data_IF_202592707416
#
_entry.id   IF_202592707416
#
_cell.length_a   1.000
_cell.length_b   1.000
_cell.length_c   1.000
_cell.angle_alpha   90.00
_cell.angle_beta   90.00
_cell.angle_gamma   90.00
#
_symmetry.space_group_name_H-M   'P 1'
#
loop_
_entity.id
_entity.type
_entity.pdbx_description
1 polymer ?
#
# COMPACT_ATOMS: atom_id res chain seq x y z
N UNK A 1 -1.83 15.91 6.35
CA UNK A 1 -2.24 15.49 8.03
C UNK A 1 -3.31 16.04 8.82
N UNK A 2 -3.57 16.84 8.84
CA UNK A 2 -4.77 17.88 10.23
C UNK A 2 -6.24 17.17 9.63
N UNK A 3 -6.60 17.08 8.61
CA UNK A 3 -8.10 16.41 8.37
C UNK A 3 -8.19 14.82 8.16
N UNK A 4 -7.53 14.26 7.79
CA UNK A 4 -7.35 12.65 7.84
C UNK A 4 -7.20 12.05 9.40
N UNK A 5 -6.10 12.70 9.89
CA UNK A 5 -6.23 12.30 11.58
C UNK A 5 -7.51 12.65 12.22
N UNK A 6 -8.10 14.16 12.14
CA UNK A 6 -9.17 14.29 12.95
C UNK A 6 -10.50 13.24 12.39
N UNK A 7 -10.60 12.84 11.23
CA UNK A 7 -11.60 11.64 10.53
C UNK A 7 -11.33 10.15 11.41
N UNK A 8 -9.91 10.19 11.78
CA UNK A 8 -9.60 8.81 12.17
C UNK A 8 -9.97 8.85 13.23
N UNK A 9 -9.93 9.85 14.13
CA UNK A 9 -9.85 10.02 15.51
C UNK A 9 -11.54 9.83 15.96
N UNK A 10 -12.06 10.44 14.97
CA UNK A 10 -13.46 10.42 15.16
C UNK A 10 -14.23 8.83 15.20
N UNK A 11 -13.75 7.88 14.44
CA UNK A 11 -13.78 6.90 13.79
C UNK A 11 -13.69 6.13 15.26
N UNK A 12 -12.64 6.20 16.02
CA UNK A 12 -11.62 5.33 16.75
C UNK A 12 -12.08 5.88 18.21
N UNK A 13 -13.08 7.08 18.55
CA UNK A 13 -13.46 7.70 19.37
C UNK A 13 -15.14 6.78 19.71
N UNK A 14 -15.41 6.14 18.45
CA UNK A 14 -16.70 5.76 18.54
C UNK A 14 -15.88 4.34 18.92
N UNK A 15 -14.73 3.89 18.95
CA UNK A 15 -14.28 2.20 19.77
C UNK A 15 -14.04 2.44 21.22
N UNK A 16 -15.02 2.70 22.55
CA UNK A 16 -15.06 3.13 23.72
C UNK A 16 -14.00 2.18 24.46
N UNK A 17 -13.41 0.70 23.80
CA UNK A 17 -13.16 -0.09 24.56
C UNK A 17 -11.38 0.07 24.04
N UNK A 18 -10.99 0.71 23.53
CA UNK A 18 -9.29 1.21 22.85
C UNK A 18 -8.75 1.97 23.64
N UNK A 19 -8.05 2.00 23.67
CA UNK A 19 -7.38 3.30 24.87
C UNK A 19 -6.31 3.85 23.76
N UNK A 20 -6.48 4.19 22.50
CA UNK A 20 -6.24 5.30 21.31
C UNK A 20 -6.39 7.14 21.45
N UNK A 21 -5.32 7.13 21.83
CA UNK A 21 -5.19 8.89 22.20
C UNK A 21 -4.53 10.00 20.89
N UNK A 22 -5.26 10.50 20.42
CA UNK A 22 -4.37 11.61 18.87
C UNK A 22 -4.04 12.59 20.00
N UNK A 23 -2.73 12.93 19.30
CA UNK A 23 -1.97 14.74 19.85
C UNK A 23 -1.58 15.41 18.48
N UNK A 24 -1.11 16.44 18.72
CA UNK A 24 -0.46 16.94 17.82
C UNK A 24 0.76 17.52 18.41
N UNK A 25 1.77 18.14 17.98
CA UNK A 25 3.00 18.23 18.37
C UNK A 25 3.73 19.60 17.02
N UNK A 26 3.23 20.79 17.12
CA UNK A 26 4.16 22.36 16.90
C UNK A 26 5.93 22.11 16.84
N UNK A 27 6.33 21.79 16.07
CA UNK A 27 8.37 21.59 15.55
C UNK A 27 8.57 23.05 16.51
N UNK A 28 7.80 24.22 16.31
CA UNK A 28 7.94 25.43 16.58
C UNK A 28 7.72 25.76 17.84
N UNK A 29 6.40 25.38 18.88
CA UNK A 29 6.83 25.97 19.48
C UNK A 29 7.10 24.58 20.77
N UNK A 30 6.51 23.68 20.71
CA UNK A 30 7.40 22.33 21.26
C UNK A 30 7.94 21.69 20.62
N UNK A 31 9.27 22.28 20.16
CA UNK A 31 10.32 21.73 20.05
C UNK A 31 11.19 20.39 21.17
N UNK A 32 10.84 21.19 22.84
CA UNK A 32 11.51 20.49 23.55
C UNK A 32 10.87 19.23 23.41
N UNK A 33 9.44 18.97 23.49
CA UNK A 33 8.74 17.57 23.42
C UNK A 33 8.67 17.19 22.29
N UNK A 34 9.45 17.27 21.38
CA UNK A 34 9.77 16.61 20.01
C UNK A 34 10.87 15.96 19.99
N UNK A 35 12.15 16.95 20.15
CA UNK A 35 13.32 16.56 20.91
C UNK A 35 13.03 15.01 21.82
N UNK A 36 12.55 15.33 22.98
CA UNK A 36 12.94 14.58 24.09
C UNK A 36 11.59 13.06 23.56
N UNK A 37 11.00 12.97 22.70
CA UNK A 37 10.04 11.61 21.52
C UNK A 37 10.82 11.49 20.98
N UNK A 38 11.70 11.85 20.25
CA UNK A 38 12.30 11.49 19.05
C UNK A 38 11.89 12.06 17.81
N UNK A 39 10.66 13.03 17.73
CA UNK A 39 10.29 13.32 16.46
C UNK A 39 11.28 14.38 15.78
N UNK A 40 12.06 13.40 15.02
CA UNK A 40 13.05 14.35 13.76
C UNK A 40 12.38 15.15 12.53
N UNK A 41 11.50 14.01 11.89
CA UNK A 41 10.73 14.48 11.05
C UNK A 41 9.45 15.11 10.61
N UNK A 42 9.18 16.43 10.27
CA UNK A 42 8.25 17.29 9.63
C UNK A 42 6.52 16.84 8.94
N UNK A 43 5.92 17.05 9.64
CA UNK A 43 4.43 16.74 8.98
C UNK A 43 4.42 15.15 8.94
N UNK A 44 4.80 14.27 9.44
CA UNK A 44 5.01 12.79 9.79
C UNK A 44 4.14 12.54 11.08
N UNK A 45 3.52 11.38 11.02
CA UNK A 45 2.58 10.51 11.83
C UNK A 45 3.72 9.94 13.07
N UNK A 46 3.65 10.32 14.24
CA UNK A 46 4.48 8.89 15.16
C UNK A 46 3.46 8.30 15.79
N UNK A 47 3.46 6.92 16.02
CA UNK A 47 2.57 6.26 17.05
C UNK A 47 3.62 5.68 17.72
N UNK A 48 2.93 5.72 19.33
CA UNK A 48 3.59 5.11 20.58
C UNK A 48 2.91 4.36 20.61
N UNK A 49 3.16 2.38 20.63
CA UNK A 49 2.75 1.91 21.36
C UNK A 49 3.30 0.88 22.19
N UNK A 50 3.32 0.70 23.21
CA UNK A 50 4.03 -0.32 24.16
C UNK A 50 5.17 0.51 24.32
N UNK A 51 6.51 0.05 23.88
CA UNK A 51 7.76 0.24 23.96
C UNK A 51 8.24 1.17 22.97
N UNK A 52 7.55 1.02 21.73
CA UNK A 52 8.18 1.24 20.59
C UNK A 52 7.34 2.60 20.00
N UNK A 53 8.27 2.81 18.71
CA UNK A 53 7.95 4.24 18.42
C UNK A 53 7.79 3.89 16.15
N UNK A 54 7.04 3.77 16.52
CA UNK A 54 6.55 3.51 14.69
C UNK A 54 6.21 4.84 13.98
N UNK A 55 6.99 5.06 12.86
CA UNK A 55 7.40 6.20 12.27
C UNK A 55 6.07 5.86 10.59
N UNK A 56 4.52 6.31 10.90
CA UNK A 56 4.02 5.89 9.83
C UNK A 56 4.53 7.14 8.48
N UNK A 57 5.05 6.35 7.70
CA UNK A 57 5.33 6.95 6.15
C UNK A 57 4.31 6.27 5.28
N UNK A 58 3.07 6.69 5.37
CA UNK A 58 1.57 6.04 4.61
C UNK A 58 0.66 7.30 4.40
N UNK A 59 0.05 6.98 3.23
CA UNK A 59 -1.08 8.01 2.81
C UNK A 59 -1.68 8.71 3.80
N UNK A 60 -2.20 9.69 4.15
CA UNK A 60 -2.51 10.25 5.07
C UNK A 60 -4.49 10.20 5.03
N UNK A 61 -4.73 9.62 4.56
CA UNK A 61 -6.00 9.33 4.62
C UNK A 61 -6.56 8.34 5.78
N UNK A 62 -8.05 8.59 6.15
CA UNK A 62 -8.88 7.92 7.56
C UNK A 62 -9.18 6.68 7.66
N UNK A 63 -9.28 6.39 6.50
CA UNK A 63 -9.27 4.72 6.64
C UNK A 63 -8.04 4.01 6.76
N UNK A 64 -7.46 4.46 5.85
CA UNK A 64 -5.72 4.02 5.99
C UNK A 64 -5.12 3.87 7.13
N UNK A 65 -5.28 5.15 7.82
CA UNK A 65 -5.10 5.42 9.15
C UNK A 65 -5.44 4.50 10.52
N UNK A 66 -6.94 4.30 9.86
CA UNK A 66 -7.89 3.40 11.40
C UNK A 66 -7.58 2.22 10.94
N UNK A 67 -6.81 1.31 9.64
CA UNK A 67 -7.01 0.26 9.31
C UNK A 67 -5.71 0.11 9.88
N UNK A 68 -4.30 0.59 9.87
CA UNK A 68 -2.98 0.34 10.16
C UNK A 68 -2.52 1.01 11.63
N UNK A 69 -3.59 1.64 12.40
CA UNK A 69 -4.01 1.96 13.71
C UNK A 69 -4.59 0.48 14.61
N UNK A 70 -5.58 -0.39 14.07
CA UNK A 70 -5.81 -1.38 13.89
C UNK A 70 -5.14 -2.55 14.22
N UNK A 71 -4.15 -2.86 12.79
CA UNK A 71 -3.17 -3.68 12.65
C UNK A 71 -1.65 -3.38 14.36
N UNK A 72 -1.80 -2.06 14.69
CA UNK A 72 -1.02 -1.76 15.49
C UNK A 72 -1.10 -2.22 17.00
N UNK A 73 -3.01 -2.09 17.26
CA UNK A 73 -2.93 -2.70 18.64
C UNK A 73 -3.40 -4.19 18.78
N UNK A 74 -3.07 -4.71 17.39
CA UNK A 74 -3.02 -5.75 17.59
C UNK A 74 -1.66 -7.20 17.91
N UNK A 75 -1.86 -8.36 18.30
CA UNK A 75 -0.28 -8.79 18.97
C UNK A 75 0.65 -9.16 18.05
N UNK A 76 2.34 -9.03 18.31
CA UNK A 76 3.03 -8.56 16.84
C UNK A 76 3.26 -9.85 16.43
N UNK A 77 2.66 -11.12 17.35
CA UNK A 77 2.87 -12.89 16.69
C UNK A 77 1.28 -12.94 17.30
N UNK A 78 1.19 -13.63 15.94
CA UNK A 78 -0.30 -14.48 15.68
C UNK A 78 -0.03 -16.12 15.73
N UNK A 79 -0.55 -16.08 16.46
CA UNK A 79 -0.96 -18.27 17.21
C UNK A 79 -1.73 -18.74 15.55
N UNK A 80 -0.82 -19.59 14.90
CA UNK A 80 -1.66 -20.50 14.00
C UNK A 80 -1.58 -21.90 14.48
N UNK A 81 -3.06 -22.36 15.23
CA UNK A 81 -3.49 -23.58 16.25
C UNK A 81 -4.49 -24.43 15.13
N UNK A 82 -4.50 -24.35 13.78
CA UNK A 82 -5.34 -24.58 12.79
C UNK A 82 -5.14 -24.96 11.64
N UNK A 83 -5.78 -26.20 10.76
CA UNK A 83 -5.93 -25.54 9.37
C UNK A 83 -6.26 -24.32 8.67
N UNK A 84 -7.38 -23.83 8.99
CA UNK A 84 -7.79 -22.35 8.99
C UNK A 84 -7.04 -21.50 9.17
N UNK A 85 -6.11 -21.06 10.16
CA UNK A 85 -5.44 -20.08 10.38
C UNK A 85 -4.02 -20.54 8.98
N UNK A 86 -3.58 -21.83 8.87
CA UNK A 86 -2.21 -22.04 8.18
C UNK A 86 -2.95 -21.74 7.03
N UNK A 87 -4.15 -22.02 6.49
CA UNK A 87 -4.56 -21.68 5.34
C UNK A 87 -4.47 -20.46 4.93
N UNK A 88 -4.94 -19.27 5.72
CA UNK A 88 -4.97 -17.52 5.79
C UNK A 88 -3.20 -17.47 5.72
N UNK A 89 -2.88 -17.82 6.54
CA UNK A 89 -1.12 -17.86 6.38
C UNK A 89 -0.49 -17.60 4.84
N UNK A 90 -0.83 -18.70 4.24
CA UNK A 90 -0.61 -18.85 3.33
C UNK A 90 -1.05 -18.14 1.84
N UNK A 91 -2.29 -17.77 1.91
CA UNK A 91 -3.59 -16.86 1.17
C UNK A 91 -2.98 -15.26 1.47
N UNK A 92 -1.96 -14.99 2.38
CA UNK A 92 -1.21 -13.67 2.23
C UNK A 92 0.10 -13.85 2.03
N UNK A 93 0.10 -13.59 0.42
CA UNK A 93 1.91 -13.40 -0.10
C UNK A 93 2.20 -12.13 -0.36
N UNK A 94 1.75 -11.18 -0.02
CA UNK A 94 2.32 -9.96 -0.72
C UNK A 94 2.89 -9.21 0.12
N UNK A 95 3.23 -10.01 1.30
CA UNK A 95 3.76 -9.30 2.74
C UNK A 95 5.06 -9.89 3.04
N UNK A 96 6.19 -9.52 3.79
CA UNK A 96 6.99 -10.35 4.39
C UNK A 96 6.35 -11.27 5.56
N UNK A 97 6.57 -12.26 5.93
CA UNK A 97 6.09 -13.31 6.72
C UNK A 97 6.72 -13.76 7.28
N UNK A 98 7.00 -13.78 8.88
CA UNK A 98 7.81 -14.97 9.69
C UNK A 98 7.12 -16.08 10.28
N UNK A 99 7.43 -17.59 10.00
CA UNK A 99 6.90 -18.28 10.98
C UNK A 99 7.99 -19.12 12.43
N UNK A 100 7.40 -19.12 13.30
CA UNK A 100 8.46 -19.91 14.34
C UNK A 100 7.52 -20.85 14.74
N UNK A 101 8.52 -22.79 15.19
CA UNK A 101 7.31 -23.75 15.62
C UNK A 101 8.36 -23.48 17.05
N UNK A 102 7.69 -23.24 18.02
CA UNK A 102 8.07 -23.26 19.14
C UNK A 102 7.56 -24.11 20.29
N UNK A 103 7.82 -24.53 21.87
CA UNK A 103 7.08 -25.34 22.61
C UNK A 103 6.17 -24.94 23.36
N UNK A 104 6.07 -23.37 23.29
CA UNK A 104 4.85 -22.69 24.05
C UNK A 104 5.14 -21.13 24.22
N UNK A 105 4.33 -20.72 24.35
CA UNK A 105 4.61 -19.15 24.60
C UNK A 105 5.67 -18.86 26.03
N UNK A 106 5.71 -19.70 26.61
CA UNK A 106 7.01 -19.57 27.88
C UNK A 106 8.37 -19.96 27.42
N UNK A 107 8.61 -20.31 26.05
CA UNK A 107 9.99 -21.33 26.14
C UNK A 107 10.44 -19.83 25.70
N UNK A 108 11.97 -19.83 26.08
CA UNK A 108 12.70 -18.64 25.83
C UNK A 108 12.89 -18.12 24.76
N UNK A 109 12.76 -19.15 23.50
CA UNK A 109 13.66 -19.08 22.30
C UNK A 109 12.06 -18.32 21.43
N UNK A 110 10.95 -18.41 21.80
CA UNK A 110 9.26 -17.95 21.95
C UNK A 110 9.61 -16.35 21.90
N UNK A 111 9.81 -15.90 23.48
CA UNK A 111 10.13 -14.60 23.94
C UNK A 111 11.04 -13.89 23.07
N UNK A 112 12.02 -14.27 22.71
CA UNK A 112 13.10 -13.67 22.08
C UNK A 112 12.18 -13.50 20.48
N UNK A 113 12.11 -14.44 19.78
CA UNK A 113 10.76 -14.14 18.71
C UNK A 113 10.14 -12.91 18.71
N UNK A 114 9.17 -12.89 19.98
CA UNK A 114 8.30 -12.09 20.02
C UNK A 114 8.90 -10.57 20.56
N UNK A 115 9.68 -10.77 20.97
CA UNK A 115 10.50 -9.27 21.50
C UNK A 115 11.13 -8.87 19.88
N UNK A 116 11.67 -9.83 19.49
CA UNK A 116 12.04 -9.34 18.03
C UNK A 116 10.84 -9.05 16.92
N UNK A 117 9.24 -9.44 17.25
CA UNK A 117 8.37 -9.19 16.60
C UNK A 117 8.08 -7.58 16.35
N UNK A 118 8.50 -7.16 17.59
CA UNK A 118 7.70 -5.58 18.77
C UNK A 118 8.20 -4.57 17.22
N UNK A 119 9.65 -5.15 17.06
CA UNK A 119 10.83 -3.91 16.32
C UNK A 119 10.21 -3.66 14.97
N UNK A 120 9.34 -4.66 14.24
CA UNK A 120 8.41 -4.89 13.06
C UNK A 120 7.26 -4.52 12.89
N UNK A 121 6.92 -4.54 14.02
CA UNK A 121 5.30 -4.59 14.04
C UNK A 121 4.50 -3.17 13.56
N UNK A 122 3.28 -3.12 12.10
CA UNK A 122 2.87 -3.93 11.97
C UNK A 122 3.67 -4.64 10.63
N UNK A 123 4.36 -3.73 9.99
CA UNK A 123 4.71 -3.87 9.00
C UNK A 123 5.24 -5.36 8.07
N UNK A 124 5.20 -6.37 8.76
CA UNK A 124 6.35 -7.30 8.82
C UNK A 124 5.64 -8.43 9.54
N UNK A 125 4.59 -9.24 9.22
CA UNK A 125 3.56 -10.07 10.30
C UNK A 125 4.68 -11.64 10.59
N UNK A 126 4.77 -11.56 12.07
CA UNK A 126 5.08 -12.79 12.48
C UNK A 126 3.91 -13.94 13.05
N UNK A 127 4.66 -15.33 12.67
CA UNK A 127 3.45 -16.08 12.87
C UNK A 127 3.93 -16.90 14.18
N UNK A 128 3.41 -17.64 14.94
CA UNK A 128 3.93 -18.98 15.82
C UNK A 128 2.78 -20.45 16.04
N UNK A 129 3.59 -21.02 16.17
CA UNK A 129 2.86 -22.71 16.54
C UNK A 129 3.63 -23.34 17.20
N UNK A 130 2.62 -23.55 18.08
CA UNK A 130 3.20 -25.20 19.36
C UNK A 130 2.14 -26.41 18.92
N UNK A 131 1.97 -25.78 18.02
CA UNK A 131 1.00 -27.62 17.61
C UNK A 131 2.50 -28.55 16.44
N UNK A 132 2.64 -29.53 16.85
CA UNK A 132 3.62 -30.44 16.24
C UNK A 132 2.88 -30.66 15.19
N UNK A 133 1.47 -30.83 14.72
CA UNK A 133 0.72 -31.00 13.50
C UNK A 133 0.71 -30.07 12.31
N UNK A 134 0.64 -28.56 12.93
CA UNK A 134 0.57 -27.83 11.90
C UNK A 134 2.42 -27.43 11.74
N UNK A 135 2.66 -27.48 12.84
CA UNK A 135 4.63 -27.65 12.47
C UNK A 135 5.33 -28.53 11.07
N UNK A 136 4.34 -29.42 11.44
CA UNK A 136 4.98 -30.45 10.50
C UNK A 136 4.69 -30.28 8.89
N UNK A 137 3.01 -29.50 8.97
CA UNK A 137 3.06 -28.85 7.62
C UNK A 137 3.42 -28.01 7.34
N UNK A 138 4.09 -27.17 7.42
CA UNK A 138 5.05 -26.02 7.54
C UNK A 138 6.35 -26.41 7.52
N UNK A 139 7.13 -27.54 7.53
CA UNK A 139 7.50 -28.35 7.26
C UNK A 139 9.53 -28.45 8.86
N UNK A 140 8.88 -27.13 9.64
CA UNK A 140 9.36 -26.88 10.75
C UNK A 140 9.92 -27.71 12.05
N UNK A 141 11.12 -27.90 12.42
CA UNK A 141 11.55 -28.26 13.67
C UNK A 141 11.28 -27.41 14.52
N UNK A 142 11.59 -27.71 16.10
CA UNK A 142 11.34 -26.90 17.04
C UNK A 142 12.53 -26.50 17.26
N UNK A 143 12.10 -24.46 17.37
CA UNK A 143 13.03 -23.45 17.45
C UNK A 143 13.47 -23.27 15.84
N UNK A 144 12.65 -23.71 15.09
CA UNK A 144 12.78 -23.19 13.62
C UNK A 144 12.15 -21.87 13.48
N UNK A 145 12.44 -21.28 12.50
CA UNK A 145 11.91 -19.80 12.00
C UNK A 145 12.00 -19.94 10.69
N UNK A 146 11.52 -19.93 9.65
CA UNK A 146 11.16 -19.65 8.60
C UNK A 146 10.42 -18.40 7.88
N UNK A 147 11.68 -17.80 7.29
CA UNK A 147 11.18 -16.56 6.62
C UNK A 147 10.54 -16.70 4.91
N UNK A 148 9.31 -16.02 4.56
CA UNK A 148 8.48 -15.88 3.57
C UNK A 148 8.91 -14.05 2.93
N UNK A 149 9.50 -14.65 2.06
CA UNK A 149 9.90 -13.18 1.11
C UNK A 149 8.44 -12.89 0.27
N UNK A 150 7.65 -12.16 0.08
CA UNK A 150 6.74 -11.86 -0.88
C UNK A 150 6.51 -12.10 -2.14
N UNK A 151 5.73 -13.08 -2.30
CA UNK A 151 5.22 -13.69 -3.82
C UNK A 151 6.50 -14.99 -3.66
N UNK A 152 7.47 -15.50 -2.60
CA UNK A 152 7.86 -16.41 -2.65
C UNK A 152 7.74 -17.71 -2.36
N UNK A 153 7.18 -19.16 -3.21
CA UNK A 153 6.80 -19.74 -2.62
C UNK A 153 7.33 -20.96 -1.91
N UNK A 154 8.85 -20.82 -1.66
CA UNK A 154 9.38 -21.51 -0.17
C UNK A 154 10.06 -20.52 0.12
N UNK A 155 10.30 -20.81 1.55
CA UNK A 155 11.30 -20.06 2.42
C UNK A 155 12.60 -20.59 2.78
N UNK A 156 12.71 -19.07 3.24
CA UNK A 156 14.58 -19.26 3.87
C UNK A 156 14.32 -19.57 5.40
N UNK A 157 15.01 -20.64 5.90
CA UNK A 157 15.44 -20.88 7.05
C UNK A 157 16.32 -20.37 7.66
N UNK A 158 15.84 -19.43 8.56
CA UNK A 158 16.96 -18.47 9.47
C UNK A 158 17.93 -19.22 9.71
N UNK A 159 19.36 -19.19 9.73
CA UNK A 159 20.59 -20.11 9.97
C UNK A 159 20.78 -19.69 11.68
N UNK A 160 21.31 -20.61 12.16
CA UNK A 160 22.17 -20.26 13.30
C UNK A 160 21.70 -20.55 14.29
N UNK A 161 20.31 -20.93 14.89
CA UNK A 161 19.99 -21.59 15.95
C UNK A 161 20.45 -22.22 16.92
N UNK A 162 20.04 -21.99 18.17
CA UNK A 162 19.32 -20.95 18.63
C UNK A 162 19.16 -19.67 18.79
N UNK A 163 18.19 -18.93 18.15
CA UNK A 163 18.68 -17.27 17.78
C UNK A 163 18.18 -16.90 19.38
N UNK A 164 18.87 -15.14 19.35
CA UNK A 164 17.82 -14.50 19.76
C UNK A 164 17.72 -13.41 19.20
N UNK A 165 17.40 -12.07 20.24
CA UNK A 165 16.33 -11.08 19.41
C UNK A 165 16.99 -10.74 18.20
N UNK A 166 18.37 -10.08 18.12
CA UNK A 166 19.33 -9.38 17.66
C UNK A 166 19.44 -10.40 16.03
N UNK A 167 19.48 -11.63 16.53
CA UNK A 167 19.92 -12.71 15.66
C UNK A 167 18.45 -12.52 14.35
N UNK A 168 17.51 -12.13 14.36
CA UNK A 168 16.15 -12.32 13.62
C UNK A 168 16.29 -11.20 13.13
N UNK A 169 16.33 -9.86 13.67
CA UNK A 169 16.31 -8.50 13.51
C UNK A 169 17.35 -8.06 12.50
N UNK A 170 18.72 -9.05 12.71
CA UNK A 170 19.87 -8.34 11.98
C UNK A 170 19.32 -9.64 10.15
N UNK A 171 18.76 -10.75 10.40
CA UNK A 171 18.17 -11.21 9.47
C UNK A 171 16.99 -10.24 8.57
N UNK A 172 16.08 -9.76 8.98
CA UNK A 172 15.37 -9.21 8.41
C UNK A 172 15.83 -8.25 7.70
N UNK A 173 16.17 -7.02 8.68
CA UNK A 173 17.38 -6.09 7.75
C UNK A 173 17.94 -6.68 6.53
N UNK A 174 18.56 -7.59 6.57
CA UNK A 174 19.12 -8.01 5.38
C UNK A 174 18.60 -8.29 4.41
N UNK A 175 17.03 -8.65 4.51
CA UNK A 175 16.11 -9.50 3.10
C UNK A 175 15.13 -8.32 3.22
N UNK A 176 14.89 -6.81 3.98
CA UNK A 176 13.63 -6.48 4.21
C UNK A 176 13.27 -5.92 2.98
N UNK A 177 14.15 -5.49 1.60
CA UNK A 177 14.44 -5.07 0.48
C UNK A 177 13.83 -6.32 -0.95
N UNK A 178 12.37 -6.80 -1.19
CA UNK A 178 11.82 -7.66 -1.50
C UNK A 178 12.55 -7.82 -3.33
N UNK A 179 12.81 -9.08 -4.03
CA UNK A 179 12.92 -8.76 -5.37
C UNK A 179 11.32 -8.23 -6.25
N UNK A 180 9.49 -8.91 -5.70
CA UNK A 180 8.66 -7.73 -6.12
C UNK A 180 8.55 -7.77 -4.42
N UNK A 181 7.79 -6.79 -4.59
CA UNK A 181 7.03 -5.37 -3.59
C UNK A 181 5.38 -5.42 -3.88
N UNK A 182 4.73 -4.95 -3.17
CA UNK A 182 3.20 -4.81 -3.67
C UNK A 182 3.80 -3.16 -2.95
N UNK A 183 3.03 -2.22 -3.59
CA UNK A 183 2.92 -0.93 -2.90
C UNK A 183 1.78 -0.58 -2.51
N UNK A 184 1.48 -1.08 -1.14
CA UNK A 184 0.78 -0.70 -0.22
C UNK A 184 0.11 0.81 0.04
N UNK A 185 -1.31 1.23 0.49
CA UNK A 185 -1.37 2.58 1.12
C UNK A 185 -1.00 3.22 2.07
N UNK A 186 -0.31 2.28 3.22
CA UNK A 186 0.22 2.20 4.48
C UNK A 186 1.44 2.68 4.51
N UNK A 187 1.94 1.94 3.62
CA UNK A 187 3.74 2.27 3.72
C UNK A 187 4.38 2.96 1.82
N UNK A 188 3.18 3.30 1.70
CA UNK A 188 3.91 3.48 -0.01
C UNK A 188 4.63 5.06 0.03
N UNK A 189 5.04 5.90 0.83
CA UNK A 189 6.16 6.79 0.95
C UNK A 189 7.58 5.91 1.31
N UNK A 190 7.54 5.06 2.10
CA UNK A 190 8.29 4.29 2.70
C UNK A 190 9.17 3.30 1.60
N UNK A 191 8.22 2.82 0.72
CA UNK A 191 9.00 1.49 -0.69
C UNK A 191 9.19 3.08 -1.58
N UNK A 192 8.59 4.25 -1.83
CA UNK A 192 8.56 4.82 -2.64
C UNK A 192 10.04 5.53 -2.68
N UNK A 193 10.78 5.71 -1.72
CA UNK A 193 11.80 6.27 -1.18
C UNK A 193 12.87 5.62 -1.39
N UNK A 194 12.95 4.19 -1.16
CA UNK A 194 13.65 3.02 -1.19
C UNK A 194 14.03 2.72 -2.49
N UNK A 195 14.91 3.46 -3.41
CA UNK A 195 15.23 3.25 -4.44
C UNK A 195 16.14 2.63 -4.50
N UNK A 196 16.53 2.10 -6.02
CA UNK A 196 18.08 1.63 -6.77
C UNK A 196 18.26 2.59 -7.24
N UNK A 197 19.77 3.18 -7.34
CA UNK A 197 20.29 4.51 -7.60
C UNK A 197 19.85 5.15 -8.79
N UNK A 198 18.46 5.84 -8.01
CA UNK A 198 17.72 6.96 -8.30
C UNK A 198 16.33 6.59 -9.11
N UNK A 199 16.38 5.22 -9.54
CA UNK A 199 14.97 4.81 -10.02
C UNK A 199 14.09 3.42 -9.55
N UNK A 200 13.13 3.40 -9.99
CA UNK A 200 12.08 2.04 -9.75
C UNK A 200 12.00 1.37 -10.88
N UNK A 201 11.75 0.27 -11.04
CA UNK A 201 11.20 -0.85 -11.87
C UNK A 201 9.80 -0.81 -10.94
N UNK A 202 8.85 -0.07 -12.07
CA UNK A 202 7.42 -0.38 -11.66
C UNK A 202 6.41 -1.09 -12.48
N UNK A 203 5.49 -1.77 -12.02
CA UNK A 203 4.81 -2.62 -12.63
C UNK A 203 3.70 -2.58 -12.12
N UNK A 204 2.27 -1.62 -13.16
CA UNK A 204 0.93 -1.76 -12.90
C UNK A 204 -0.09 -2.65 -13.63
N UNK A 205 -0.44 -3.30 -12.41
CA UNK A 205 -1.71 -4.44 -12.64
C UNK A 205 -2.54 -4.53 -11.37
N UNK A 206 -3.47 -4.58 -12.30
CA UNK A 206 -5.06 -4.82 -11.49
C UNK A 206 -5.31 -6.21 -11.15
N UNK A 207 -5.45 -6.95 -10.02
CA UNK A 207 -5.45 -8.25 -9.83
C UNK A 207 -6.66 -8.91 -10.24
N UNK A 208 -8.00 -8.19 -9.78
CA UNK A 208 -9.38 -8.78 -10.40
C UNK A 208 -9.69 -8.49 -11.50
N UNK A 209 -8.68 -7.97 -12.42
CA UNK A 209 -8.57 -8.03 -13.99
C UNK A 209 -8.33 -9.36 -14.75
N UNK A 210 -8.79 -10.00 -15.78
CA UNK A 210 -8.05 -11.16 -16.05
C UNK A 210 -6.35 -10.99 -16.89
N UNK A 211 -6.42 -10.18 -17.53
CA UNK A 211 -5.36 -9.56 -17.72
C UNK A 211 -3.90 -9.01 -16.82
N UNK A 212 -4.52 -8.56 -15.74
CA UNK A 212 -3.59 -7.80 -14.98
C UNK A 212 -3.45 -9.23 -14.23
N UNK A 213 -4.17 -10.05 -13.63
CA UNK A 213 -3.86 -11.78 -13.09
C UNK A 213 -2.87 -12.43 -13.97
N UNK A 214 -2.91 -12.35 -15.23
CA UNK A 214 -1.86 -13.16 -16.19
C UNK A 214 -0.45 -12.43 -16.00
N UNK A 215 -0.56 -10.86 -15.77
CA UNK A 215 0.18 -10.50 -15.99
C UNK A 215 1.60 -10.51 -14.35
N UNK A 216 0.63 -10.24 -13.59
CA UNK A 216 1.15 -10.74 -12.09
C UNK A 216 2.13 -12.10 -12.05
N UNK A 217 1.38 -13.61 -12.79
CA UNK A 217 1.32 -14.29 -12.54
C UNK A 217 3.21 -14.61 -13.39
N UNK A 218 3.41 -13.74 -14.46
CA UNK A 218 4.31 -13.24 -14.94
C UNK A 218 5.20 -12.87 -14.52
N UNK A 219 5.18 -12.00 -13.75
CA UNK A 219 6.00 -11.10 -12.88
C UNK A 219 6.53 -11.68 -11.61
N UNK A 220 5.61 -12.38 -11.01
CA UNK A 220 6.18 -13.65 -9.62
C UNK A 220 7.07 -14.39 -10.09
N UNK A 221 6.59 -15.30 -11.53
CA UNK A 221 7.60 -16.24 -12.29
C UNK A 221 9.01 -15.20 -12.08
N UNK A 222 9.42 -14.53 -13.32
CA UNK A 222 10.45 -13.56 -13.25
C UNK A 222 10.61 -13.20 -11.77
N UNK A 223 10.42 -12.57 -10.78
CA UNK A 223 10.91 -12.02 -9.58
C UNK A 223 11.45 -13.65 -8.80
N UNK A 224 10.74 -14.82 -8.68
CA UNK A 224 11.52 -15.89 -8.15
C UNK A 224 12.34 -16.50 -8.97
N UNK A 225 12.96 -16.29 -10.35
CA UNK A 225 13.65 -16.71 -11.00
C UNK A 225 14.90 -16.18 -10.53
N UNK A 226 14.91 -14.91 -10.65
CA UNK A 226 15.87 -13.65 -10.39
C UNK A 226 16.19 -13.32 -8.86
N UNK A 227 15.91 -13.96 -7.67
CA UNK A 227 15.25 -13.70 -6.20
C UNK A 227 16.82 -13.23 -5.75
N UNK A 228 17.99 -13.95 -6.16
CA UNK A 228 19.27 -14.15 -5.59
C UNK A 228 19.51 -12.84 -6.16
N UNK A 229 19.52 -11.69 -6.78
CA UNK A 229 19.82 -10.98 -7.16
C UNK A 229 19.73 -9.27 -6.71
N UNK A 230 20.33 -9.04 -5.84
CA UNK A 230 19.91 -7.43 -4.87
C UNK A 230 20.18 -6.19 -5.43
N UNK A 231 20.15 -6.34 -6.97
CA UNK A 231 19.63 -4.83 -7.29
C UNK A 231 18.48 -4.84 -8.03
N UNK A 232 17.89 -6.15 -8.49
CA UNK A 232 16.75 -6.34 -8.67
C UNK A 232 15.45 -5.97 -7.86
N UNK A 233 14.71 -5.13 -7.42
CA UNK A 233 13.38 -4.68 -6.86
C UNK A 233 12.43 -4.56 -7.90
N UNK A 234 11.05 -4.87 -8.30
CA UNK A 234 10.03 -4.45 -8.63
C UNK A 234 8.93 -3.95 -7.86
N UNK A 235 8.33 -3.45 -7.81
CA UNK A 235 6.97 -2.38 -7.18
C UNK A 235 5.80 -2.51 -8.15
N UNK A 236 5.01 -3.73 -7.57
CA UNK A 236 3.96 -3.89 -8.34
C UNK A 236 2.85 -3.00 -7.65
N UNK A 237 2.02 -2.35 -8.63
CA UNK A 237 1.00 -1.04 -8.09
C UNK A 237 0.08 -1.84 -8.71
N UNK A 238 -1.63 -2.18 -7.62
CA UNK A 238 -2.70 -2.35 -8.33
C UNK A 238 -3.34 -0.98 -8.47
N UNK A 239 -3.85 -0.94 -9.73
CA UNK A 239 -4.48 0.84 -9.51
C UNK A 239 -5.84 0.63 -8.69
N UNK A 240 -6.37 -0.24 -8.79
CA UNK A 240 -7.30 -0.22 -7.57
C UNK A 240 -7.36 0.54 -6.27
N UNK A 241 -6.16 0.14 -5.96
CA UNK A 241 -5.52 0.58 -4.37
C UNK A 241 -5.13 1.96 -4.35
N UNK A 242 -4.85 2.79 -5.34
CA UNK A 242 -4.99 4.36 -5.81
C UNK A 242 -5.81 4.86 -6.57
N UNK A 243 -7.05 4.74 -6.01
CA UNK A 243 -7.71 5.02 -7.29
C UNK A 243 -7.93 6.65 -7.72
N UNK A 244 -7.25 7.62 -6.79
CA UNK A 244 -6.81 8.72 -6.81
C UNK A 244 -5.57 9.53 -7.54
N UNK A 245 -4.63 8.68 -8.31
CA UNK A 245 -3.44 8.33 -8.20
C UNK A 245 -3.72 7.96 -9.74
N UNK A 246 -4.34 7.29 -10.38
CA UNK A 246 -4.75 6.81 -11.53
C UNK A 246 -4.26 8.22 -12.60
N UNK A 247 -5.27 9.30 -12.82
CA UNK A 247 -5.16 10.26 -13.38
C UNK A 247 -4.29 10.92 -13.33
N UNK A 248 -3.37 10.95 -12.55
CA UNK A 248 -1.85 11.66 -12.34
C UNK A 248 -0.90 10.84 -12.97
N UNK A 249 -0.76 9.19 -12.84
CA UNK A 249 0.03 8.51 -13.72
C UNK A 249 0.04 7.97 -14.94
N UNK A 250 -1.47 8.08 -15.23
CA UNK A 250 -1.85 8.26 -16.88
C UNK A 250 -0.78 9.80 -17.60
N UNK A 251 -1.24 10.79 -16.86
CA UNK A 251 -0.84 11.65 -17.62
C UNK A 251 0.22 12.13 -17.22
N UNK A 252 1.27 11.71 -16.31
CA UNK A 252 2.69 11.95 -15.96
C UNK A 252 3.65 10.68 -17.01
N UNK A 253 3.35 9.60 -16.79
CA UNK A 253 3.81 8.54 -17.45
C UNK A 253 3.72 8.66 -19.23
N UNK A 254 2.54 8.88 -19.67
CA UNK A 254 2.08 9.19 -20.55
C UNK A 254 1.11 6.85 -21.30
N UNK A 255 0.94 6.80 -20.35
CA UNK A 255 0.05 5.20 -20.28
C UNK A 255 -1.24 5.13 -19.99
N UNK A 256 -1.82 4.36 -20.50
CA UNK A 256 -3.31 3.69 -20.07
C UNK A 256 -3.15 2.65 -18.86
N UNK A 257 -3.96 2.66 -18.21
CA UNK A 257 -4.10 1.77 -16.95
C UNK A 257 -5.01 0.94 -16.78
N UNK A 258 -5.69 1.06 -17.56
CA UNK A 258 -6.65 0.17 -17.80
C UNK A 258 -6.12 -1.24 -18.61
N UNK A 259 -4.58 -1.37 -18.89
CA UNK A 259 -4.18 -2.40 -19.30
C UNK A 259 -2.92 -2.55 -18.74
N UNK A 260 -1.91 -3.91 -18.32
CA UNK A 260 -1.19 -3.95 -17.37
C UNK A 260 0.16 -3.26 -18.11
N UNK A 261 1.31 -2.72 -17.28
CA UNK A 261 2.16 -1.66 -17.47
C UNK A 261 3.18 -2.43 -16.76
N UNK A 262 4.22 -2.32 -17.29
CA UNK A 262 5.92 -2.16 -16.94
C UNK A 262 6.96 -0.84 -17.40
N UNK A 263 7.65 -0.05 -16.42
CA UNK A 263 8.10 0.60 -16.62
C UNK A 263 9.34 0.91 -15.46
N UNK A 264 10.55 1.68 -15.84
CA UNK A 264 11.77 2.31 -15.38
C UNK A 264 11.18 3.68 -15.29
N UNK A 265 11.25 4.22 -13.80
CA UNK A 265 10.89 6.11 -13.35
C UNK A 265 11.92 5.96 -12.67
N UNK A 266 12.29 7.26 -12.78
CA UNK A 266 13.43 8.22 -12.50
C UNK A 266 12.58 9.19 -11.18
N UNK A 267 13.32 9.19 -9.83
CA UNK A 267 12.44 9.60 -8.37
C UNK A 267 12.59 10.81 -8.70
N UNK A 268 13.79 11.50 -8.90
CA UNK A 268 14.49 12.74 -8.96
C UNK A 268 13.01 13.94 -9.87
N UNK A 269 12.86 13.21 -11.28
CA UNK A 269 12.02 14.14 -11.82
C UNK A 269 10.47 13.48 -12.55
N UNK A 270 10.45 12.23 -12.24
CA UNK A 270 9.14 11.46 -12.91
C UNK A 270 9.63 11.26 -13.92
N UNK A 271 10.89 11.19 -14.88
CA UNK A 271 10.78 10.75 -16.51
C UNK A 271 10.87 9.59 -16.31
N UNK A 272 10.47 8.73 -17.35
CA UNK A 272 10.06 7.10 -17.54
C UNK A 272 9.79 6.51 -18.79
N UNK A 273 10.20 5.32 -18.72
CA UNK A 273 10.76 4.43 -20.02
C UNK A 273 9.74 2.98 -19.77
N UNK A 274 8.78 3.02 -20.70
CA UNK A 274 7.74 1.76 -20.50
C UNK A 274 7.89 0.74 -21.49
N UNK A 275 7.85 -0.49 -20.78
CA UNK A 275 7.74 -1.72 -22.46
C UNK A 275 6.41 -1.99 -22.83
N UNK A 276 6.85 -1.81 -24.37
CA UNK A 276 6.07 -1.93 -25.41
C UNK A 276 5.37 -2.90 -25.48
N UNK A 277 3.82 -2.98 -24.63
CA UNK A 277 3.45 -4.36 -24.68
C UNK A 277 2.03 -3.68 -25.79
N UNK A 278 2.29 -4.42 -26.91
CA UNK A 278 0.72 -4.13 -28.04
C UNK A 278 -0.48 -4.80 -27.35
N UNK A 279 -1.45 -3.47 -27.24
CA UNK A 279 -2.72 -4.07 -27.02
C UNK A 279 -3.33 -5.33 -27.39
N UNK A 280 -2.85 -5.28 -28.67
CA UNK A 280 -3.36 -6.50 -29.58
C UNK A 280 -3.16 -8.25 -29.44
N UNK A 281 -1.73 -8.14 -28.73
CA UNK A 281 -0.74 -9.23 -29.35
C UNK A 281 -0.62 -9.83 -27.40
N UNK A 282 -0.36 -10.98 -27.44
CA UNK A 282 -0.49 -11.82 -26.16
C UNK A 282 0.77 -10.94 -25.19
N UNK A 283 0.47 -11.12 -23.71
CA UNK A 283 1.07 -11.07 -22.96
C UNK A 283 2.53 -10.89 -23.10
N UNK A 284 3.93 -10.35 -22.69
CA UNK A 284 5.02 -10.73 -22.64
C UNK A 284 5.45 -11.87 -22.03
N UNK A 285 6.45 -13.13 -22.60
CA UNK A 285 6.39 -14.10 -21.85
C UNK A 285 7.37 -13.60 -20.45
N UNK A 286 7.41 -15.04 -19.84
CA UNK A 286 8.72 -14.57 -18.87
C UNK A 286 9.89 -14.13 -19.18
N UNK A 287 10.20 -14.89 -20.24
CA UNK A 287 11.86 -14.86 -20.88
C UNK A 287 11.94 -13.71 -21.75
N UNK A 288 10.62 -12.92 -22.14
CA UNK A 288 11.35 -11.60 -22.87
C UNK A 288 10.93 -10.62 -21.66
N UNK A 289 10.26 -10.42 -20.33
CA UNK A 289 9.81 -9.71 -19.43
C UNK A 289 11.22 -9.92 -18.82
N UNK A 290 12.14 -10.91 -18.39
CA UNK A 290 13.14 -11.15 -17.72
C UNK A 290 14.61 -10.19 -18.92
N UNK A 291 14.33 -10.50 -20.03
CA UNK A 291 15.29 -9.84 -21.23
C UNK A 291 15.30 -8.65 -20.63
N UNK A 292 14.29 -7.94 -20.70
CA UNK A 292 13.50 -6.62 -20.60
C UNK A 292 14.21 -5.45 -19.41
N UNK A 293 14.04 -6.45 -18.32
CA UNK A 293 14.50 -6.30 -16.81
C UNK A 293 16.12 -6.17 -16.54
N UNK A 294 16.53 -7.27 -17.33
CA UNK A 294 18.28 -7.40 -17.82
C UNK A 294 18.62 -6.28 -18.73
N UNK A 295 18.00 -5.49 -19.69
CA UNK A 295 18.88 -4.83 -19.91
C UNK A 295 18.51 -3.21 -19.65
N UNK A 296 17.15 -3.22 -18.82
CA UNK A 296 17.37 -2.38 -18.04
C UNK A 296 18.63 -2.21 -16.60
N UNK A 297 18.83 -3.23 -15.94
CA UNK A 297 19.61 -3.64 -14.84
C UNK A 297 20.94 -3.45 -15.36
N UNK A 298 20.97 -3.55 -16.69
CA UNK A 298 22.35 -2.89 -18.01
C UNK A 298 22.68 -1.73 -18.05
N UNK A 299 21.40 -0.86 -17.95
CA UNK A 299 21.48 0.29 -18.04
C UNK A 299 21.73 0.75 -19.99
N UNK A 300 21.00 -0.29 -20.57
CA UNK A 300 20.67 -0.33 -22.48
C UNK A 300 19.34 0.49 -22.12
N UNK A 301 18.03 0.29 -21.15
CA UNK A 301 16.75 0.97 -21.31
C UNK A 301 17.08 1.92 -19.76
N UNK A 302 17.07 3.54 -20.00
CA UNK A 302 17.28 4.19 -19.21
C UNK A 302 16.81 5.79 -19.29
N UNK A 303 15.33 5.98 -18.25
CA UNK A 303 14.83 7.05 -18.47
C UNK A 303 15.82 8.50 -19.64
N UNK A 304 16.77 8.81 -19.06
CA UNK A 304 17.98 9.70 -18.60
C UNK A 304 18.80 9.34 -20.14
N UNK A 305 18.74 8.56 -20.99
CA UNK A 305 19.61 8.47 -22.20
C UNK A 305 18.83 8.79 -23.23
N UNK A 306 18.04 9.60 -23.53
CA UNK A 306 17.20 10.29 -24.34
C UNK A 306 17.52 11.63 -25.02
N UNK A 307 18.66 11.97 -24.14
CA UNK A 307 18.81 13.56 -24.13
C UNK A 307 20.66 13.44 -24.90
N UNK A 308 21.00 12.30 -25.33
CA UNK A 308 22.26 12.28 -26.16
C UNK A 308 22.50 12.54 -27.38
N UNK A 309 21.14 12.07 -28.20
CA UNK A 309 21.27 12.21 -30.11
C UNK A 309 19.97 12.71 -30.68
N UNK A 310 20.91 14.02 -30.85
CA UNK A 310 20.47 14.91 -31.57
C UNK A 310 21.14 16.08 -32.49
N UNK A 311 22.51 16.32 -32.31
CA UNK A 311 23.81 16.69 -32.59
C UNK A 311 24.72 16.17 -33.56
N UNK A 312 24.24 15.55 -34.49
CA UNK A 312 24.77 15.01 -35.86
C UNK A 312 24.39 15.76 -37.06
N UNK A 313 24.86 16.82 -38.10
CA UNK A 313 24.68 17.12 -39.60
C UNK A 313 23.65 17.48 -40.16
N UNK A 314 23.09 18.73 -40.11
CA UNK A 314 22.64 19.76 -41.10
C UNK A 314 23.93 20.64 -42.18
N UNK A 315 24.90 20.49 -42.18
CA UNK A 315 26.10 21.28 -43.09
C UNK A 315 25.55 21.08 -43.89
N UNK A 316 24.34 21.58 -45.10
CA UNK A 316 24.51 21.82 -46.09
C UNK A 316 23.80 23.04 -46.67
N UNK A 317 24.80 23.92 -47.56
CA UNK A 317 24.21 25.27 -47.59
C UNK A 317 23.22 24.44 -49.11
N UNK A 318 22.34 25.47 -49.42
CA UNK A 318 22.58 25.70 -51.10
C UNK A 318 21.24 27.04 -50.95
N UNK A 319 22.02 27.87 -51.97
CA UNK A 319 21.13 29.46 -51.72
C UNK A 319 19.99 29.56 -52.47
N UNK A 320 19.31 31.14 -52.05
CA UNK A 320 18.53 32.12 -52.53
C UNK A 320 18.26 31.51 -53.54
N UNK A 321 16.49 31.94 -54.15
CA UNK A 321 16.34 33.49 -55.08
C UNK A 321 14.43 33.40 -54.80
N UNK A 322 14.96 35.00 -54.88
CA UNK A 322 13.29 36.13 -54.83
C UNK A 322 12.46 35.72 -55.37
N UNK A 323 10.93 35.53 -55.42
CA UNK A 323 10.52 36.42 -56.59
C UNK A 323 8.97 37.39 -55.15
N UNK A 324 8.61 38.12 -55.48
CA UNK A 324 7.53 39.13 -55.15
C UNK A 324 6.35 38.89 -55.59
N UNK A 325 4.84 39.10 -54.92
CA UNK A 325 3.65 39.82 -55.25
C UNK A 325 2.66 39.67 -54.25
N UNK A 326 2.98 40.70 -53.41
CA UNK A 326 1.89 41.73 -53.56
C UNK A 326 0.27 41.61 -54.03
N UNK A 327 -0.13 42.23 -52.70
CA UNK A 327 -1.68 43.04 -52.62
C UNK A 327 -2.86 42.32 -52.78
N UNK A 328 -3.99 42.77 -51.71
CA UNK A 328 -4.92 43.25 -52.06
C UNK A 328 -6.61 42.54 -52.12
N UNK A 329 -7.11 42.19 -51.04
CA UNK A 329 -8.48 43.11 -51.36
C UNK A 329 -9.35 42.78 -49.94
N UNK A 330 -9.11 44.27 -49.81
CA UNK A 330 -9.96 44.66 -48.75
C UNK A 330 -11.53 44.83 -48.73
N UNK A 331 -13.00 44.60 -47.98
CA UNK A 331 -14.08 45.58 -47.60
C UNK A 331 -15.26 44.50 -47.70
N UNK A 332 -15.65 43.67 -46.96
CA UNK A 332 -16.98 44.63 -46.53
C UNK A 332 -17.57 44.21 -45.36
N UNK A 333 -18.05 44.59 -44.65
CA UNK A 333 -18.46 45.42 -43.71
C UNK A 333 -20.34 44.65 -43.99
N UNK A 334 -21.47 44.88 -43.34
CA UNK A 334 -21.27 44.88 -41.36
C UNK A 334 -22.99 44.35 -41.11
N UNK A 335 -23.21 44.48 -40.47
CA UNK A 335 -24.70 44.73 -39.68
C UNK A 335 -25.89 44.03 -39.81
N UNK A 336 -26.20 43.62 -38.50
CA UNK A 336 -27.88 44.07 -38.29
C UNK A 336 -28.61 43.10 -38.73
N UNK A 337 -29.51 42.31 -37.71
CA UNK A 337 -29.98 43.10 -37.03
C UNK A 337 -30.98 40.99 -35.82
N UNK A 338 -31.45 41.26 -34.32
CA UNK A 338 -32.66 40.77 -34.13
C UNK A 338 -33.29 39.60 -33.68
N UNK A 339 -33.28 39.97 -32.22
CA UNK A 339 -34.67 39.24 -31.47
C UNK A 339 -34.68 38.07 -31.23
N UNK A 340 -34.83 38.06 -29.66
CA UNK A 340 -35.61 37.94 -28.89
C UNK A 340 -36.39 37.06 -28.69
N UNK A 341 -36.27 36.50 -27.46
CA UNK A 341 -37.57 35.38 -26.61
C UNK A 341 -38.44 34.36 -27.49
N UNK A 342 -38.15 33.31 -26.62
CA UNK A 342 -39.25 32.15 -26.53
C UNK A 342 -39.53 31.69 -25.65
N UNK A 343 -40.29 32.28 -24.49
CA UNK A 343 -40.72 31.27 -23.04
C UNK A 343 -41.03 30.01 -23.37
N UNK A 344 -40.81 29.60 -22.15
CA UNK A 344 -41.43 27.70 -21.93
C UNK A 344 -41.18 26.90 -21.43
N UNK A 345 -40.76 26.33 -20.16
CA UNK A 345 -42.13 26.04 -19.33
C UNK A 345 -41.88 26.20 -17.58
N UNK A 346 -42.66 26.94 -17.26
CA UNK A 346 -42.37 27.04 -15.39
C UNK A 346 -43.78 26.89 -15.50
N UNK A 347 -44.29 25.14 -15.41
CA UNK A 347 -45.53 24.74 -14.26
C UNK A 347 -45.26 23.75 -13.78
N UNK A 348 -45.53 23.09 -12.57
CA UNK A 348 -47.03 22.82 -11.89
C UNK A 348 -45.91 22.79 -10.55
N UNK A 349 -47.09 23.05 -9.66
CA UNK A 349 -46.95 23.34 -7.46
C UNK A 349 -47.40 21.82 -7.77
N UNK A 350 -47.19 21.70 -6.43
CA UNK A 350 -48.34 20.66 -5.38
C UNK A 350 -48.37 20.65 -4.05
N UNK A 351 -48.57 21.18 -3.80
CA UNK A 351 -49.07 21.64 -2.52
C UNK A 351 -49.65 21.04 -1.72
N UNK A 352 -49.61 20.45 -0.95
CA UNK A 352 -50.70 20.57 0.28
C UNK A 352 -50.84 18.65 0.37
N UNK A 353 -51.29 17.51 1.10
CA UNK A 353 -52.16 17.35 2.68
C UNK A 353 -51.86 16.25 3.14
N UNK A 354 -51.95 16.80 4.67
CA UNK A 354 -52.54 15.77 5.70
C UNK A 354 -52.70 14.22 5.79
N UNK A 355 -51.77 13.96 6.65
CA UNK A 355 -53.06 13.40 7.78
C UNK A 355 -52.05 12.91 9.36
N UNK A 356 -52.30 13.18 10.10
CA UNK A 356 -52.44 12.70 11.61
C UNK A 356 -52.75 11.46 12.06
N UNK A 357 -52.62 11.41 13.29
CA UNK A 357 -53.59 10.29 13.84
C UNK A 357 -52.40 9.28 14.35
N UNK A 358 -51.91 8.59 15.48
CA UNK A 358 -52.63 8.29 16.21
C UNK A 358 -52.58 6.73 16.39
N UNK A 359 -52.02 6.05 17.75
CA UNK A 359 -52.25 5.34 18.55
C UNK A 359 -51.99 4.94 19.47
N UNK A 360 -52.23 5.74 20.39
CA UNK A 360 -51.73 5.72 22.37
C UNK A 360 -52.14 4.23 22.72
N UNK A 361 -51.45 3.32 23.14
CA UNK A 361 -52.03 2.50 24.39
C UNK A 361 -51.12 1.78 25.43
N UNK A 362 -51.29 2.34 26.54
CA UNK A 362 -51.28 2.23 27.64
C UNK A 362 -50.60 0.90 28.30
N UNK A 363 -49.74 0.07 29.08
CA UNK A 363 -49.92 -0.67 29.67
C UNK A 363 -48.79 -0.54 30.69
N UNK A 364 -49.68 0.36 31.69
CA UNK A 364 -49.21 0.26 33.21
C UNK A 364 -49.43 -1.22 33.89
N UNK A 365 -48.29 -1.47 35.37
CA UNK A 365 -48.61 -2.04 35.96
C UNK A 365 -48.47 -3.82 36.33
N UNK A 366 -47.55 -4.55 36.89
CA UNK A 366 -48.13 -5.39 37.98
C UNK A 366 -46.97 -5.41 38.56
N UNK A 367 -46.39 -4.84 39.87
CA UNK A 367 -46.01 -5.25 41.52
C UNK A 367 -46.72 -6.77 42.13
N UNK A 368 -45.72 -7.63 42.22
CA UNK A 368 -46.35 -8.18 43.21
C UNK A 368 -44.80 -8.90 43.99
N UNK A 369 -44.58 -8.53 44.98
CA UNK A 369 -43.92 -9.16 46.15
C UNK A 369 -44.07 -10.77 46.33
N UNK A 370 -43.34 -11.54 46.51
CA UNK A 370 -43.14 -12.38 47.30
C UNK A 370 -41.98 -13.21 48.33
N UNK A 371 -41.56 -12.67 49.13
CA UNK A 371 -41.41 -13.15 50.40
C UNK A 371 -39.93 -14.54 50.44
N UNK A 372 -38.93 -14.16 51.17
CA UNK A 372 -38.58 -14.96 52.15
C UNK A 372 -37.84 -16.35 52.41
N UNK A 373 -36.61 -16.51 53.14
CA UNK A 373 -35.79 -17.13 53.69
C UNK A 373 -35.15 -17.81 52.91
N UNK A 374 -34.06 -18.87 53.89
CA UNK A 374 -33.50 -18.79 55.06
C UNK A 374 -32.23 -19.56 55.12
N UNK A 375 -31.38 -18.81 55.82
CA UNK A 375 -29.98 -19.22 56.73
C UNK A 375 -29.05 -20.95 55.75
N UNK A 376 -28.39 -20.51 56.87
CA UNK A 376 -27.16 -21.56 56.96
C UNK A 376 -25.80 -21.73 56.25
N UNK A 377 -24.74 -20.90 56.39
CA UNK A 377 -23.91 -21.41 57.63
C UNK A 377 -22.91 -22.46 57.22
N UNK A 378 -21.55 -22.59 57.26
CA UNK A 378 -20.28 -23.13 57.83
C UNK A 378 -19.97 -24.46 56.57
N UNK A 379 -19.04 -24.90 56.41
CA UNK A 379 -17.84 -25.72 56.47
C UNK A 379 -16.64 -25.03 55.95
#
# INVERSE_FOLDING_TARGET
CHFGCFLAAQVLDELEDEDIGFGLVDEKTATAVAKKLGLDEVESIYIFADNEIIEYDGELAADTLVEFLYDVIENPVEVIDNDRELKGFFNMDDVIRLVGYFKNERSPHFIEYDDAAEEFHPFVKFYATFDPKIAKKLKLKLNEVDFYEPFMEEPVTIPGKPYIESDIIEFIEQHERSTLRKLQPHSMYEIWEDDIDGEHIVAFAEEDDPDGFEFLEILKEVAQDNTDNPNLSIIWIDPDDFPLLVPYWEKTFGIDLSSPQIGVVDVADADSVWMDMDDQDDMPTSDELEQWIEDVLSGKIDPDDDDEEDDEEDDEDDEEEDDDDEEDDEDDEEEDDDDEDDDGDDEEDNEDDDEEDDDEEDNEDDEEDDDEKDEDEDE
#
